data_IF_995882536919
#
_entry.id   IF_995882536919
#
_cell.length_a   1.000
_cell.length_b   1.000
_cell.length_c   1.000
_cell.angle_alpha   90.00
_cell.angle_beta   90.00
_cell.angle_gamma   90.00
#
_symmetry.space_group_name_H-M   'P 1'
#
loop_
_entity.id
_entity.type
_entity.pdbx_description
1 polymer ?
#
# COMPACT_ATOMS: atom_id res chain seq x y z
N UNK A 1 -28.90 23.66 -42.51
CA UNK A 1 -27.55 22.94 -42.27
C UNK A 1 -26.61 22.96 -40.95
N UNK A 2 -27.45 23.30 -39.72
CA UNK A 2 -27.19 23.42 -38.75
C UNK A 2 -27.42 21.61 -38.03
N UNK A 3 -28.55 20.86 -38.48
CA UNK A 3 -28.91 19.47 -38.56
C UNK A 3 -27.43 18.14 -38.79
N UNK A 4 -26.73 18.93 -39.84
CA UNK A 4 -25.61 17.78 -39.79
C UNK A 4 -24.35 18.22 -39.13
N UNK A 5 -24.00 19.23 -38.82
CA UNK A 5 -23.21 19.43 -37.87
C UNK A 5 -22.79 18.51 -36.76
N UNK A 6 -24.01 18.29 -35.85
CA UNK A 6 -23.92 17.51 -34.98
C UNK A 6 -24.05 16.06 -34.58
N UNK A 7 -24.22 15.55 -35.97
CA UNK A 7 -23.74 14.47 -36.23
C UNK A 7 -22.23 14.03 -36.56
N UNK A 8 -21.37 15.25 -36.72
CA UNK A 8 -20.07 15.28 -36.74
C UNK A 8 -19.41 15.17 -35.75
N UNK A 9 -19.91 15.87 -34.88
CA UNK A 9 -19.67 16.31 -33.67
C UNK A 9 -19.51 14.79 -32.54
N UNK A 10 -20.60 14.31 -32.56
CA UNK A 10 -20.98 12.56 -32.11
C UNK A 10 -19.93 12.02 -32.82
N UNK A 11 -20.15 11.58 -34.18
CA UNK A 11 -18.46 11.37 -34.60
C UNK A 11 -17.57 10.98 -34.50
N UNK A 12 -16.94 12.26 -33.81
CA UNK A 12 -15.27 12.57 -33.44
C UNK A 12 -15.28 12.68 -32.36
N UNK A 13 -16.30 12.40 -31.09
CA UNK A 13 -16.16 11.90 -29.83
C UNK A 13 -16.02 10.49 -29.42
N UNK A 14 -16.22 9.62 -30.48
CA UNK A 14 -17.09 8.24 -30.74
C UNK A 14 -15.47 7.53 -30.70
N UNK A 15 -13.99 8.12 -31.62
CA UNK A 15 -12.87 7.58 -32.11
C UNK A 15 -11.90 8.12 -31.16
N UNK A 16 -12.13 8.78 -30.19
CA UNK A 16 -11.00 9.41 -29.11
C UNK A 16 -11.83 8.52 -28.64
N UNK A 17 -12.40 7.45 -28.40
CA UNK A 17 -12.24 6.56 -26.71
C UNK A 17 -11.41 4.90 -27.30
N UNK A 18 -10.79 5.20 -28.72
CA UNK A 18 -10.32 4.33 -29.07
C UNK A 18 -8.80 4.36 -28.89
N UNK A 19 -7.83 4.95 -28.30
CA UNK A 19 -6.70 5.55 -28.28
C UNK A 19 -6.14 4.91 -26.60
N UNK A 20 -5.25 3.71 -26.98
CA UNK A 20 -4.40 3.40 -25.51
C UNK A 20 -5.04 2.72 -24.49
N UNK A 21 -6.11 1.97 -24.54
CA UNK A 21 -5.89 0.52 -23.71
C UNK A 21 -4.61 -0.36 -24.42
N UNK A 22 -3.94 0.29 -25.10
CA UNK A 22 -2.76 -1.37 -25.29
C UNK A 22 -1.85 -1.22 -24.13
N UNK A 23 -2.07 -2.47 -23.59
CA UNK A 23 -1.30 -3.20 -23.24
C UNK A 23 -0.07 -3.21 -24.23
N UNK A 24 0.42 -2.86 -24.37
CA UNK A 24 2.24 -2.95 -24.62
C UNK A 24 2.07 -4.54 -24.30
N UNK A 25 2.23 -5.90 -25.00
CA UNK A 25 2.81 -6.74 -25.03
C UNK A 25 4.37 -6.51 -25.03
N UNK A 26 5.15 -5.63 -24.70
CA UNK A 26 6.36 -5.56 -24.16
C UNK A 26 6.66 -7.03 -23.84
N UNK A 27 7.69 -7.64 -24.20
CA UNK A 27 8.18 -8.78 -24.02
C UNK A 27 8.54 -9.26 -22.36
N UNK A 28 7.78 -8.65 -21.54
CA UNK A 28 8.03 -8.87 -20.03
C UNK A 28 7.49 -10.00 -19.46
N UNK A 29 7.63 -11.32 -19.60
CA UNK A 29 7.36 -12.67 -19.34
C UNK A 29 7.43 -12.81 -18.17
N UNK A 30 6.20 -13.11 -16.92
CA UNK A 30 6.01 -13.42 -15.63
C UNK A 30 6.18 -12.49 -14.72
N UNK A 31 6.91 -11.42 -14.82
CA UNK A 31 7.48 -10.81 -13.94
C UNK A 31 6.62 -9.77 -13.20
N UNK A 32 6.06 -9.92 -11.96
CA UNK A 32 5.07 -8.65 -11.32
C UNK A 32 5.55 -7.30 -11.71
N UNK A 33 7.13 -7.11 -11.63
CA UNK A 33 7.73 -5.72 -11.47
C UNK A 33 8.39 -5.19 -12.47
N UNK A 34 8.11 -5.99 -13.37
CA UNK A 34 8.22 -5.31 -15.01
C UNK A 34 7.87 -3.96 -15.29
N UNK A 35 6.46 -3.62 -15.18
CA UNK A 35 5.72 -2.30 -14.71
C UNK A 35 6.74 -0.51 -13.89
N UNK A 36 7.88 -0.91 -13.55
CA UNK A 36 8.98 -0.25 -13.14
C UNK A 36 9.49 0.06 -14.14
N UNK A 37 9.79 1.52 -14.23
CA UNK A 37 10.97 2.07 -15.33
C UNK A 37 12.42 1.98 -14.36
N UNK A 38 13.91 1.92 -15.59
CA UNK A 38 14.59 2.17 -15.16
C UNK A 38 15.43 3.26 -14.44
N UNK A 39 15.06 4.06 -14.70
CA UNK A 39 15.25 5.52 -14.52
C UNK A 39 14.11 6.28 -13.14
N UNK A 40 13.34 5.62 -12.72
CA UNK A 40 12.25 5.72 -11.78
C UNK A 40 12.35 4.81 -10.86
N UNK A 41 13.75 5.07 -9.51
CA UNK A 41 13.51 4.60 -8.46
C UNK A 41 12.61 4.63 -7.49
N UNK A 42 11.51 4.12 -7.54
CA UNK A 42 9.74 4.28 -6.89
C UNK A 42 10.24 3.62 -5.30
N UNK A 43 9.99 3.38 -4.30
CA UNK A 43 10.07 2.96 -3.35
C UNK A 43 8.66 3.29 -2.53
N UNK A 44 8.64 2.14 -1.22
CA UNK A 44 8.05 2.82 -0.12
C UNK A 44 8.77 2.91 1.39
N UNK A 45 8.60 4.34 2.04
CA UNK A 45 9.31 4.95 3.31
C UNK A 45 9.03 3.87 3.97
N UNK A 46 10.27 3.31 4.76
CA UNK A 46 10.00 2.41 6.14
C UNK A 46 10.49 2.49 7.17
N UNK A 47 10.62 3.76 7.42
CA UNK A 47 11.63 4.32 8.54
C UNK A 47 11.83 6.23 7.93
N UNK A 48 11.44 6.96 8.79
CA UNK A 48 11.69 8.82 9.15
C UNK A 48 12.98 8.73 10.12
N UNK A 49 14.25 8.86 9.61
CA UNK A 49 14.85 9.65 10.88
C UNK A 49 15.54 10.91 10.97
N UNK A 50 14.54 11.44 11.33
CA UNK A 50 14.46 13.26 11.59
C UNK A 50 16.16 14.11 12.01
N UNK A 51 16.33 12.92 13.39
CA UNK A 51 17.82 13.59 13.69
C UNK A 51 19.09 13.17 13.11
N UNK A 52 18.89 11.67 11.94
CA UNK A 52 20.41 11.87 11.30
C UNK A 52 19.28 12.16 9.76
N UNK A 53 18.64 13.02 9.69
CA UNK A 53 18.15 13.49 8.17
C UNK A 53 18.41 12.46 7.09
N UNK A 54 17.62 11.48 7.52
CA UNK A 54 17.35 10.09 6.09
C UNK A 54 16.00 10.23 6.39
N UNK A 55 16.21 8.74 5.60
CA UNK A 55 14.72 8.05 5.48
C UNK A 55 15.65 6.60 4.47
N UNK A 56 14.78 5.67 4.82
CA UNK A 56 15.21 4.50 4.09
C UNK A 56 13.92 3.93 3.53
N UNK A 57 14.06 3.41 2.54
CA UNK A 57 13.11 3.76 1.54
C UNK A 57 13.70 1.75 1.20
N UNK A 58 12.20 1.41 0.69
CA UNK A 58 12.05 -0.25 0.24
C UNK A 58 11.97 0.28 -1.19
N UNK A 59 12.78 -0.60 -1.76
CA UNK A 59 12.96 -0.66 -3.23
C UNK A 59 13.21 -1.81 -4.09
N UNK A 60 12.34 -2.93 -3.40
CA UNK A 60 12.86 -3.92 -3.63
C UNK A 60 12.38 -4.39 -4.85
N UNK A 61 11.08 -4.00 -5.07
CA UNK A 61 10.15 -3.97 -6.88
C UNK A 61 10.58 -3.18 -7.90
N UNK A 62 11.59 -2.36 -7.66
CA UNK A 62 12.49 -1.41 -8.60
C UNK A 62 13.74 -2.38 -8.58
N UNK A 63 14.39 -2.73 -8.09
CA UNK A 63 15.53 -3.55 -8.20
C UNK A 63 15.11 -4.81 -8.61
N UNK A 64 14.25 -5.15 -8.37
CA UNK A 64 13.81 -6.63 -8.96
C UNK A 64 13.01 -6.47 -10.36
N UNK A 65 13.09 -5.75 -11.13
CA UNK A 65 12.20 -5.28 -12.08
C UNK A 65 12.52 -6.02 -13.20
N UNK A 66 14.05 -6.39 -13.32
CA UNK A 66 15.05 -6.76 -14.37
C UNK A 66 15.17 -8.17 -14.26
N UNK A 67 15.04 -8.92 -12.91
CA UNK A 67 14.67 -9.97 -12.42
C UNK A 67 14.21 -11.33 -12.88
N UNK A 68 14.83 -12.08 -13.58
CA UNK A 68 14.53 -13.12 -14.35
C UNK A 68 13.78 -13.93 -13.02
N UNK A 69 13.88 -13.88 -12.08
CA UNK A 69 13.21 -14.61 -10.71
C UNK A 69 12.88 -13.39 -9.35
N UNK A 70 11.88 -12.99 -9.62
CA UNK A 70 11.61 -11.53 -8.30
C UNK A 70 11.24 -12.21 -7.72
N UNK A 71 10.58 -13.69 -7.44
CA UNK A 71 10.19 -14.19 -5.99
C UNK A 71 11.20 -14.49 -5.31
N UNK A 72 12.09 -14.12 -5.01
CA UNK A 72 13.30 -14.37 -3.65
C UNK A 72 12.97 -13.47 -2.55
N UNK A 73 13.08 -13.82 -1.54
CA UNK A 73 12.96 -13.40 -0.34
C UNK A 73 13.58 -12.13 0.02
N UNK A 74 14.44 -12.20 -1.03
CA UNK A 74 15.51 -10.92 -0.42
C UNK A 74 15.00 -9.35 -0.80
N UNK A 75 15.06 -8.77 0.39
CA UNK A 75 15.15 -7.20 0.49
C UNK A 75 15.74 -6.70 -0.27
N UNK A 76 15.59 -5.34 -0.38
CA UNK A 76 16.36 -4.04 -0.96
C UNK A 76 16.18 -2.73 -0.66
N UNK A 77 16.84 -2.69 0.06
CA UNK A 77 16.57 -0.68 0.72
C UNK A 77 17.47 0.33 0.27
N UNK A 78 17.06 1.41 0.17
CA UNK A 78 18.10 2.44 -0.04
C UNK A 78 17.84 3.35 1.48
N UNK A 79 19.36 3.74 2.17
CA UNK A 79 18.70 5.21 2.87
C UNK A 79 19.18 6.13 2.22
N UNK A 80 18.32 7.11 2.09
CA UNK A 80 18.49 7.82 1.72
C UNK A 80 19.31 9.16 2.76
N UNK A 81 20.23 9.59 2.51
CA UNK A 81 20.54 10.60 3.61
C UNK A 81 20.05 11.93 2.66
N UNK A 82 19.41 13.22 3.34
CA UNK A 82 18.53 14.23 2.69
C UNK A 82 20.26 14.91 3.58
N UNK A 83 20.48 16.10 2.47
CA UNK A 83 21.53 17.24 2.76
C UNK A 83 20.47 18.39 2.43
N UNK A 84 21.12 19.48 2.54
CA UNK A 84 20.29 21.23 2.01
C UNK A 84 20.34 21.39 0.55
N UNK A 85 21.24 20.19 0.08
CA UNK A 85 21.00 20.09 -1.94
C UNK A 85 20.13 19.23 -1.91
N UNK A 86 19.57 18.97 -1.36
CA UNK A 86 18.70 18.03 -1.04
C UNK A 86 17.09 18.30 -1.77
N UNK A 87 16.18 18.65 -2.31
CA UNK A 87 14.93 18.88 -2.42
C UNK A 87 13.66 17.96 -2.49
N UNK A 88 12.58 18.50 -1.49
CA UNK A 88 11.80 17.53 -1.14
C UNK A 88 10.43 17.58 -1.96
N UNK A 89 9.91 17.43 -2.44
CA UNK A 89 8.25 17.78 -3.05
C UNK A 89 7.10 16.69 -2.81
N UNK A 90 5.98 17.47 -3.48
CA UNK A 90 4.96 16.70 -3.71
C UNK A 90 5.09 16.49 -5.47
N UNK A 91 4.40 15.34 -6.48
CA UNK A 91 4.31 15.51 -7.41
C UNK A 91 3.54 16.47 -8.03
N UNK A 92 3.07 17.51 -7.12
CA UNK A 92 2.70 18.85 -7.99
C UNK A 92 3.43 19.73 -7.53
N UNK A 93 4.52 19.22 -8.11
CA UNK A 93 5.91 20.53 -7.36
C UNK A 93 5.95 21.35 -5.92
N UNK A 94 5.01 21.11 -5.23
CA UNK A 94 5.18 21.62 -3.59
C UNK A 94 6.11 21.20 -3.36
N UNK A 95 6.95 22.10 -2.82
CA UNK A 95 8.62 21.93 -1.82
C UNK A 95 7.88 21.55 -0.50
N UNK A 96 8.17 20.23 0.16
CA UNK A 96 8.17 20.14 1.64
C UNK A 96 9.78 19.67 2.59
N UNK A 97 9.09 19.08 3.52
CA UNK A 97 10.61 19.01 4.71
C UNK A 97 10.34 17.75 4.56
N UNK A 98 11.75 16.97 5.55
CA UNK A 98 11.58 15.77 5.90
C UNK A 98 10.57 15.62 6.68
N UNK A 99 9.92 16.31 7.37
CA UNK A 99 8.55 16.40 8.46
C UNK A 99 7.74 15.65 8.19
N UNK A 100 7.72 16.32 6.79
CA UNK A 100 6.40 15.70 6.06
C UNK A 100 6.38 14.56 5.64
N UNK A 101 7.34 13.44 5.28
CA UNK A 101 7.44 12.46 4.84
C UNK A 101 6.99 11.51 6.02
N UNK A 102 6.29 10.22 5.60
CA UNK A 102 5.39 9.44 6.46
C UNK A 102 6.20 7.90 6.68
N UNK A 103 6.08 7.23 7.18
CA UNK A 103 6.44 5.83 7.00
C UNK A 103 5.04 5.42 6.22
N UNK A 104 5.57 4.68 5.15
CA UNK A 104 4.50 3.91 3.75
C UNK A 104 4.16 4.58 3.07
N UNK A 105 4.61 5.91 3.25
CA UNK A 105 4.80 6.99 1.83
C UNK A 105 5.82 6.46 0.82
N UNK A 106 5.07 6.46 -0.71
CA UNK A 106 5.13 6.11 -1.86
C UNK A 106 6.43 7.23 -2.16
N UNK A 107 7.36 7.12 -2.93
CA UNK A 107 8.35 8.08 -3.18
C UNK A 107 9.02 7.59 -4.12
N UNK A 108 9.38 8.86 -5.12
CA UNK A 108 10.43 8.57 -6.43
C UNK A 108 11.98 8.78 -5.56
N UNK A 109 12.95 8.62 -5.87
CA UNK A 109 13.81 8.68 -5.29
C UNK A 109 15.01 9.11 -6.69
N UNK A 110 15.16 10.54 -6.47
CA UNK A 110 16.54 10.70 -8.00
C UNK A 110 17.59 11.16 -7.30
N UNK A 111 18.77 10.96 -8.36
CA UNK A 111 18.93 9.90 -9.29
C UNK A 111 18.79 8.62 -8.99
N UNK A 112 17.82 7.35 -9.86
CA UNK A 112 18.26 6.23 -9.52
C UNK A 112 19.40 5.76 -8.97
N UNK A 113 19.70 4.69 -8.28
CA UNK A 113 20.84 4.13 -8.14
C UNK A 113 21.21 3.54 -9.48
N UNK A 114 22.68 4.06 -9.78
CA UNK A 114 23.38 3.49 -11.16
C UNK A 114 24.65 4.40 -11.14
N UNK A 115 25.16 4.29 -12.30
CA UNK A 115 26.14 4.59 -12.59
C UNK A 115 26.64 6.30 -12.52
N UNK A 116 25.74 7.23 -11.98
CA UNK A 116 25.35 8.44 -11.95
C UNK A 116 24.87 8.72 -9.93
N UNK A 117 25.06 7.48 -9.22
CA UNK A 117 24.45 7.98 -8.43
C UNK A 117 25.48 8.15 -7.42
N UNK A 118 25.70 9.41 -6.58
CA UNK A 118 26.62 9.79 -5.43
C UNK A 118 26.41 9.43 -4.49
N UNK A 119 25.50 8.27 -3.92
CA UNK A 119 25.30 7.88 -2.97
C UNK A 119 24.15 9.21 -1.94
N UNK A 120 23.51 9.94 -2.47
CA UNK A 120 22.65 10.78 -2.10
C UNK A 120 21.72 10.98 -2.80
N UNK A 121 20.43 11.52 -2.83
CA UNK A 121 19.49 11.76 -3.78
C UNK A 121 19.69 13.43 -3.84
N UNK A 122 19.15 13.80 -4.90
CA UNK A 122 19.40 14.96 -5.27
C UNK A 122 17.97 15.72 -5.10
N UNK A 123 16.91 14.83 -5.43
CA UNK A 123 15.61 14.63 -5.24
C UNK A 123 14.57 13.85 -4.89
N UNK A 124 13.61 13.95 -3.82
CA UNK A 124 12.15 13.21 -3.15
C UNK A 124 11.22 14.02 -3.69
N UNK A 125 10.57 12.64 -4.52
CA UNK A 125 9.47 12.89 -4.79
C UNK A 125 8.20 11.96 -4.19
N UNK A 126 7.28 13.16 -3.37
CA UNK A 126 6.11 11.90 -3.01
C UNK A 126 5.02 11.98 -3.67
N UNK A 127 5.03 10.42 -4.22
CA UNK A 127 3.79 10.14 -5.03
C UNK A 127 2.33 10.06 -4.55
N UNK A 128 1.51 10.24 -4.66
CA UNK A 128 -0.13 10.05 -4.58
C UNK A 128 0.14 8.55 -4.36
N UNK A 129 -0.86 8.08 -3.92
CA UNK A 129 -1.04 7.04 -3.52
C UNK A 129 -2.25 5.92 -3.58
N UNK A 130 -2.47 4.96 -4.48
CA UNK A 130 -4.06 5.02 -4.40
C UNK A 130 -4.85 4.09 -3.42
N UNK A 131 -5.31 3.76 -3.07
CA UNK A 131 -6.30 2.96 -1.82
C UNK A 131 -5.70 2.21 -1.39
N UNK A 132 -5.71 0.93 -2.42
CA UNK A 132 -5.47 -0.60 -2.06
C UNK A 132 -3.72 -0.07 -2.00
N UNK A 133 -3.10 0.92 -2.50
CA UNK A 133 -1.60 1.65 -1.48
C UNK A 133 -1.37 1.50 -0.54
N UNK A 134 -2.65 2.39 -0.15
CA UNK A 134 -2.27 3.01 1.62
C UNK A 134 -3.27 1.81 2.16
N UNK A 135 -3.98 1.17 1.94
CA UNK A 135 -4.26 0.20 2.59
C UNK A 135 -3.82 -1.85 2.73
N UNK A 136 -2.83 -1.32 2.31
CA UNK A 136 -2.50 -2.45 1.53
C UNK A 136 -2.23 -3.70 2.76
N UNK A 137 -1.96 -3.31 3.91
CA UNK A 137 -1.54 -4.09 5.42
C UNK A 137 -2.60 -4.33 5.99
N UNK A 138 -3.72 -3.95 5.42
CA UNK A 138 -5.09 -4.69 6.09
C UNK A 138 -5.97 -5.34 4.86
N UNK A 139 -6.39 -4.80 3.80
CA UNK A 139 -6.91 -5.61 2.51
C UNK A 139 -6.31 -7.38 2.95
N UNK A 140 -7.57 -8.09 2.45
CA UNK A 140 -6.70 -9.37 2.01
C UNK A 140 -5.91 -9.45 0.83
N UNK A 141 -5.30 -10.38 0.73
CA UNK A 141 -4.34 -11.06 -0.15
C UNK A 141 -5.64 -11.73 -1.54
N UNK A 142 -6.01 -12.34 -1.20
CA UNK A 142 -7.15 -13.28 -1.87
C UNK A 142 -8.46 -13.14 -1.46
N UNK A 143 -8.98 -13.81 -2.40
CA UNK A 143 -10.67 -13.95 -2.39
C UNK A 143 -11.18 -14.73 -1.54
N UNK A 144 -11.28 -13.75 -0.10
CA UNK A 144 -11.45 -14.21 1.41
C UNK A 144 -10.75 -12.98 2.25
N UNK A 145 -10.96 -13.22 3.68
CA UNK A 145 -10.87 -12.07 4.84
C UNK A 145 -9.67 -12.38 5.55
N UNK A 146 -9.05 -10.98 5.71
CA UNK A 146 -8.16 -10.51 6.65
C UNK A 146 -8.68 -10.25 8.20
N UNK A 147 -8.23 -10.65 9.10
CA UNK A 147 -8.81 -10.15 10.18
C UNK A 147 -7.29 -9.49 10.97
N UNK A 148 -7.35 -8.13 11.13
CA UNK A 148 -6.73 -7.81 11.27
C UNK A 148 -7.01 -6.90 12.99
N UNK A 149 -5.79 -7.52 13.79
CA UNK A 149 -6.02 -7.15 15.26
C UNK A 149 -4.97 -6.21 15.49
N UNK A 150 -5.32 -4.50 15.35
CA UNK A 150 -4.93 -3.41 15.50
C UNK A 150 -4.47 -3.07 16.83
N UNK A 151 -3.39 -2.65 17.63
CA UNK A 151 -2.78 -2.00 18.73
C UNK A 151 -1.74 -1.07 18.64
N UNK A 152 -1.44 -0.80 20.17
CA UNK A 152 -0.80 0.39 20.37
C UNK A 152 0.72 -0.52 21.31
N UNK A 153 1.54 0.08 21.08
CA UNK A 153 3.08 -0.90 21.63
C UNK A 153 3.09 -0.52 23.31
N UNK A 154 3.70 -1.85 23.75
CA UNK A 154 3.68 -2.12 25.12
C UNK A 154 2.52 -1.98 25.73
N UNK A 155 1.29 -2.24 25.21
CA UNK A 155 -0.02 -3.00 25.97
C UNK A 155 -0.38 -3.91 25.31
N UNK A 156 -0.52 -5.05 26.59
CA UNK A 156 -0.54 -6.52 26.04
C UNK A 156 -1.95 -6.98 25.41
N UNK A 157 -1.94 -7.62 24.53
CA UNK A 157 -2.87 -8.03 23.98
C UNK A 157 -4.13 -8.93 24.70
N UNK A 158 -5.26 -8.44 25.06
CA UNK A 158 -6.20 -9.97 25.96
C UNK A 158 -5.86 -11.02 25.47
N UNK A 159 -6.27 -11.73 26.31
CA UNK A 159 -6.31 -13.44 25.84
C UNK A 159 -6.63 -14.00 24.82
N UNK A 160 -7.64 -13.32 24.66
CA UNK A 160 -8.97 -13.53 23.93
C UNK A 160 -8.52 -12.60 22.32
N UNK A 161 -7.60 -12.10 22.23
CA UNK A 161 -6.84 -11.58 20.51
C UNK A 161 -5.89 -11.99 20.70
N UNK A 162 -5.55 -12.97 21.05
CA UNK A 162 -4.17 -13.22 20.76
C UNK A 162 -4.08 -14.85 20.08
N UNK A 163 -3.35 -15.62 19.21
CA UNK A 163 -3.37 -16.11 18.12
C UNK A 163 -4.27 -17.11 18.31
N UNK A 164 -4.74 -17.51 19.37
CA UNK A 164 -5.49 -18.67 19.57
C UNK A 164 -6.76 -18.88 18.98
N UNK A 165 -7.50 -17.19 18.91
CA UNK A 165 -8.98 -16.87 18.42
C UNK A 165 -9.26 -17.15 17.29
N UNK A 166 -8.02 -16.90 16.32
CA UNK A 166 -8.04 -17.26 14.60
C UNK A 166 -8.39 -18.47 14.54
N UNK A 167 -7.88 -19.77 15.77
CA UNK A 167 -8.48 -20.72 15.06
C UNK A 167 -10.05 -21.39 15.27
N UNK A 168 -10.95 -20.41 16.15
CA UNK A 168 -11.94 -20.38 16.20
C UNK A 168 -12.77 -19.55 15.08
N UNK A 169 -11.90 -18.72 14.34
CA UNK A 169 -12.46 -18.38 13.07
C UNK A 169 -12.50 -19.15 12.03
N UNK A 170 -11.15 -20.11 11.81
CA UNK A 170 -11.32 -21.09 10.91
C UNK A 170 -12.68 -22.17 11.05
N UNK A 171 -12.89 -22.58 12.14
CA UNK A 171 -13.96 -23.54 12.79
C UNK A 171 -14.95 -22.60 12.29
N UNK A 172 -15.43 -21.36 12.69
CA UNK A 172 -16.09 -20.81 12.28
C UNK A 172 -16.96 -21.22 10.83
N UNK A 173 -15.77 -20.97 9.81
CA UNK A 173 -16.23 -20.93 8.62
C UNK A 173 -15.57 -22.25 7.82
N UNK A 174 -14.78 -23.51 8.73
CA UNK A 174 -14.82 -24.81 8.27
C UNK A 174 -16.09 -25.40 7.39
N UNK A 175 -15.40 -25.62 6.15
CA UNK A 175 -16.53 -26.11 4.93
C UNK A 175 -17.53 -25.07 4.43
N UNK A 176 -17.15 -23.67 4.78
CA UNK A 176 -17.70 -22.36 3.37
C UNK A 176 -16.16 -22.03 2.37
N UNK A 177 -16.82 -21.73 1.38
CA UNK A 177 -15.85 -21.50 0.46
C UNK A 177 -14.97 -19.99 0.92
N UNK A 178 -14.82 -19.35 1.72
CA UNK A 178 -14.42 -18.40 2.66
C UNK A 178 -12.87 -18.27 3.05
N UNK A 179 -12.15 -17.37 2.45
CA UNK A 179 -10.81 -18.03 2.93
C UNK A 179 -11.32 -17.03 4.30
N UNK A 180 -9.64 -17.19 5.11
CA UNK A 180 -9.47 -15.97 6.27
C UNK A 180 -7.67 -16.14 6.62
N UNK A 181 -7.39 -14.90 6.61
CA UNK A 181 -6.38 -14.86 7.67
C UNK A 181 -6.37 -13.74 8.42
N UNK A 182 -5.43 -13.68 9.34
CA UNK A 182 -5.23 -13.06 10.16
C UNK A 182 -3.83 -12.91 10.63
N UNK A 183 -3.95 -11.02 10.92
CA UNK A 183 -2.97 -10.13 11.19
C UNK A 183 -2.51 -9.40 12.49
N UNK A 184 -1.46 -9.37 12.76
CA UNK A 184 -1.07 -8.51 14.25
C UNK A 184 -0.60 -6.98 13.67
N UNK A 185 -1.57 -5.70 13.52
CA UNK A 185 -0.94 -4.78 13.04
C UNK A 185 -0.41 -3.97 14.54
N UNK A 186 0.54 -3.00 14.27
CA UNK A 186 1.00 -2.00 15.59
C UNK A 186 0.72 -0.53 15.00
N UNK A 187 -0.26 -0.26 15.74
CA UNK A 187 -0.43 1.46 14.97
C UNK A 187 0.58 2.63 15.07
N UNK A 188 0.92 2.71 14.01
CA UNK A 188 1.70 3.76 13.73
C UNK A 188 0.90 4.95 13.45
N UNK A 189 1.46 6.31 14.64
CA UNK A 189 1.11 7.36 14.15
C UNK A 189 1.56 8.10 13.19
N UNK A 190 2.58 7.96 12.99
CA UNK A 190 3.54 8.12 11.96
C UNK A 190 3.61 7.49 10.36
N UNK A 191 2.77 6.88 10.50
CA UNK A 191 2.16 6.17 9.13
C UNK A 191 1.66 7.25 8.23
N UNK A 192 1.54 7.21 6.60
CA UNK A 192 1.01 7.72 5.71
C UNK A 192 -0.43 8.18 5.91
N UNK A 193 -1.19 6.95 6.57
CA UNK A 193 -2.58 7.09 7.09
C UNK A 193 -2.47 7.40 8.60
N UNK A 194 -3.14 7.64 9.14
CA UNK A 194 -3.89 7.93 10.71
C UNK A 194 -5.36 7.05 10.93
N UNK A 195 -5.09 5.49 10.36
CA UNK A 195 -5.68 4.80 10.80
C UNK A 195 -7.06 5.24 11.66
N UNK A 196 -6.20 5.78 13.10
CA UNK A 196 -7.44 5.97 14.41
C UNK A 196 -8.60 7.10 13.96
N UNK A 197 -7.76 7.82 13.12
CA UNK A 197 -9.03 8.83 12.42
C UNK A 197 -9.42 8.48 11.72
N UNK A 198 -9.06 7.71 10.77
CA UNK A 198 -9.86 7.63 9.47
C UNK A 198 -11.11 6.24 9.68
N UNK A 199 -10.76 5.34 10.35
CA UNK A 199 -11.54 4.10 10.62
C UNK A 199 -12.07 4.45 12.14
N UNK A 200 -11.80 5.98 12.87
CA UNK A 200 -12.95 6.35 13.78
C UNK A 200 -12.27 5.08 14.99
N UNK A 201 -11.33 5.06 15.44
CA UNK A 201 -10.87 3.90 16.22
C UNK A 201 -10.86 5.00 17.72
N UNK A 202 -12.14 3.98 18.93
CA UNK A 202 -11.91 4.89 19.64
C UNK A 202 -11.29 4.29 20.79
N UNK A 203 -10.50 2.73 20.19
CA UNK A 203 -9.81 2.27 21.49
C UNK A 203 -9.25 1.17 20.95
N UNK A 204 -8.16 1.03 21.86
CA UNK A 204 -7.21 0.04 21.30
C UNK A 204 -7.26 -1.40 22.28
N UNK A 205 -7.08 -2.91 21.81
CA UNK A 205 -6.89 -3.41 20.39
C UNK A 205 -8.40 -3.14 19.93
N UNK A 206 -8.35 -2.73 18.64
CA UNK A 206 -9.22 -2.84 17.63
C UNK A 206 -9.25 -4.63 16.71
N UNK A 207 -10.48 -5.29 16.39
CA UNK A 207 -10.61 -5.73 15.32
C UNK A 207 -10.95 -5.78 14.13
N UNK A 208 -10.29 -5.76 13.25
CA UNK A 208 -11.55 -4.88 11.41
C UNK A 208 -11.04 -6.23 10.86
N UNK A 209 -11.65 -6.63 10.14
CA UNK A 209 -12.26 -7.41 8.85
C UNK A 209 -12.39 -6.93 7.46
N UNK A 210 -11.30 -6.76 6.67
CA UNK A 210 -11.62 -6.96 5.24
C UNK A 210 -11.64 -7.60 4.54
N UNK A 211 -12.00 -7.47 3.25
CA UNK A 211 -11.88 -8.15 1.91
C UNK A 211 -10.76 -7.57 1.38
N UNK A 212 -10.61 -8.18 -0.08
CA UNK A 212 -9.98 -7.33 -1.36
C UNK A 212 -9.56 -5.54 -1.49
N UNK A 213 -10.94 -5.18 -0.96
CA UNK A 213 -11.63 -4.16 -1.53
C UNK A 213 -11.66 -3.02 -0.31
N UNK A 214 -12.51 -3.62 0.79
CA UNK A 214 -12.82 -2.42 1.93
C UNK A 214 -13.14 -3.04 3.31
N UNK A 215 -13.54 -2.27 4.29
CA UNK A 215 -13.36 -2.48 5.66
C UNK A 215 -15.01 -2.76 5.71
N UNK A 216 -14.82 -4.54 6.36
CA UNK A 216 -16.30 -5.05 6.27
C UNK A 216 -17.13 -4.99 7.45
N UNK A 217 -16.36 -5.04 8.62
CA UNK A 217 -16.33 -4.85 10.03
C UNK A 217 -15.93 -4.85 11.08
N UNK A 218 -15.64 -3.69 12.14
CA UNK A 218 -15.14 -3.08 13.21
C UNK A 218 -15.75 -4.05 14.19
N UNK A 219 -14.94 -4.13 15.22
CA UNK A 219 -15.07 -4.06 16.91
C UNK A 219 -14.23 -4.29 17.79
N UNK A 220 -14.76 -4.42 18.85
CA UNK A 220 -13.71 -4.06 20.20
C UNK A 220 -13.80 -5.47 20.85
N UNK A 221 -14.56 -6.46 20.47
CA UNK A 221 -14.93 -7.57 20.94
C UNK A 221 -14.78 -8.73 19.66
N UNK A 222 -14.37 -10.01 20.55
CA UNK A 222 -14.20 -11.45 20.05
C UNK A 222 -15.06 -12.06 19.82
N UNK A 223 -16.25 -11.96 20.81
CA UNK A 223 -17.63 -12.42 20.35
C UNK A 223 -18.10 -11.77 19.70
N UNK A 224 -18.22 -10.65 19.01
CA UNK A 224 -19.31 -10.08 17.78
C UNK A 224 -18.05 -10.40 16.64
N UNK A 225 -16.68 -10.79 16.26
CA UNK A 225 -16.34 -11.13 15.51
C UNK A 225 -16.74 -12.29 15.11
N UNK A 226 -16.94 -13.33 16.39
CA UNK A 226 -17.40 -14.82 15.97
C UNK A 226 -18.37 -14.56 15.34
N UNK A 227 -19.61 -13.78 16.29
CA UNK A 227 -21.43 -13.57 15.38
C UNK A 227 -20.86 -13.31 13.98
N UNK A 228 -19.99 -12.08 13.47
CA UNK A 228 -20.15 -11.71 12.39
C UNK A 228 -20.52 -12.74 10.99
N UNK A 229 -18.89 -13.62 11.40
CA UNK A 229 -18.76 -15.08 10.50
C UNK A 229 -19.46 -15.81 10.32
N UNK A 230 -20.27 -16.58 12.00
CA UNK A 230 -21.41 -17.36 11.98
C UNK A 230 -22.88 -16.67 11.04
N UNK A 231 -22.95 -15.06 10.82
CA UNK A 231 -23.86 -14.56 10.21
C UNK A 231 -23.61 -14.83 8.59
N UNK A 232 -22.26 -14.75 8.13
CA UNK A 232 -21.96 -14.58 7.05
C UNK A 232 -20.99 -16.47 6.41
N UNK A 233 -21.34 -17.22 6.75
CA UNK A 233 -21.18 -18.64 6.76
C UNK A 233 -21.95 -19.43 6.91
N UNK A 234 -23.36 -19.08 6.81
CA UNK A 234 -25.09 -19.46 7.34
C UNK A 234 -25.79 -19.14 5.77
#
# INVERSE_FOLDING_TARGET
>A
MQRNIIFLIFFLFVISLASACSKSEGDYGDNPYGHYEDDKMIGKVLEVNKGESSIVVDISKWEKRNSKNPWTDEGYSYKATITDETVIMHEDENKVSIGDIKNGQKVLVNPPRGDDFKGHPVEIILLEMSYEEKYARLLSHNDGFNVVVMYEDGKKLPKEMQESFYKNVLEILEGTEHRVNASWMRYDEDYVVDFKEVLDIEQFPVLLVYDEEELLFKTYRVDELYKFFKDWGS
#
